data_IF_683041945810
#
_entry.id   IF_683041945810
#
_cell.length_a   1.000
_cell.length_b   1.000
_cell.length_c   1.000
_cell.angle_alpha   90.00
_cell.angle_beta   90.00
_cell.angle_gamma   90.00
#
_symmetry.space_group_name_H-M   'P 1'
#
loop_
_entity.id
_entity.type
_entity.pdbx_description
1 polymer ?
#
# COMPACT_ATOMS: atom_id res chain seq x y z
N UNK A 1 -2.16 -14.50 -16.51
CA UNK A 1 -0.98 -15.23 -15.98
C UNK A 1 -0.40 -13.88 -15.03
N UNK A 2 -0.11 -13.66 -13.70
CA UNK A 2 1.08 -12.64 -13.21
C UNK A 2 2.09 -12.84 -13.78
N UNK A 3 2.81 -11.47 -13.71
CA UNK A 3 4.39 -11.57 -13.88
C UNK A 3 5.07 -11.85 -13.02
N UNK A 4 6.40 -12.11 -12.82
CA UNK A 4 7.38 -12.35 -12.19
C UNK A 4 7.47 -11.02 -10.86
N UNK A 5 7.44 -10.01 -11.58
CA UNK A 5 7.60 -8.28 -10.97
C UNK A 5 6.27 -8.19 -10.07
N UNK A 6 4.77 -8.54 -10.84
CA UNK A 6 3.36 -8.68 -9.84
C UNK A 6 3.66 -9.52 -8.72
N UNK A 7 3.97 -10.38 -9.16
CA UNK A 7 3.98 -11.87 -7.94
C UNK A 7 4.97 -11.57 -6.84
N UNK A 8 6.08 -10.67 -7.26
CA UNK A 8 7.41 -10.29 -6.11
C UNK A 8 7.13 -9.49 -5.27
N UNK A 9 5.91 -8.23 -6.21
CA UNK A 9 5.39 -6.99 -5.24
C UNK A 9 4.44 -7.54 -4.12
N UNK A 10 3.27 -8.36 -4.86
CA UNK A 10 2.32 -9.42 -3.81
C UNK A 10 3.24 -10.21 -2.77
N UNK A 11 4.27 -10.60 -2.60
CA UNK A 11 4.93 -11.16 -1.72
C UNK A 11 5.46 -9.95 -0.82
N UNK A 12 5.90 -9.14 -0.96
CA UNK A 12 6.81 -8.26 -0.49
C UNK A 12 5.15 -7.35 0.34
N UNK A 13 3.92 -7.11 -0.31
CA UNK A 13 2.73 -6.50 0.33
C UNK A 13 2.82 -7.42 1.32
N UNK A 14 2.53 -8.87 1.26
CA UNK A 14 2.25 -9.98 2.11
C UNK A 14 2.87 -9.80 3.60
N UNK A 15 4.40 -9.57 3.10
CA UNK A 15 5.19 -9.35 3.90
C UNK A 15 5.12 -8.38 5.12
N UNK A 16 4.77 -6.95 4.74
CA UNK A 16 4.39 -6.07 5.18
C UNK A 16 3.23 -6.25 5.83
N UNK A 17 2.42 -6.79 5.51
CA UNK A 17 0.90 -6.52 6.07
C UNK A 17 0.90 -8.05 7.15
N UNK A 18 1.06 -8.91 6.72
CA UNK A 18 0.91 -9.63 8.17
C UNK A 18 2.06 -10.07 9.08
N UNK A 19 3.29 -8.96 8.88
CA UNK A 19 4.94 -8.82 9.26
C UNK A 19 5.50 -10.38 9.44
N UNK A 20 5.61 -10.85 8.24
CA UNK A 20 5.89 -12.04 8.07
C UNK A 20 7.36 -12.60 6.89
N UNK A 21 8.07 -13.09 7.25
CA UNK A 21 9.37 -13.37 6.64
C UNK A 21 8.70 -14.29 4.84
N UNK A 22 9.84 -14.53 4.35
CA UNK A 22 8.94 -15.17 2.98
C UNK A 22 9.09 -17.00 3.14
N UNK A 23 10.20 -17.21 4.37
CA UNK A 23 10.18 -18.40 4.79
C UNK A 23 8.80 -18.96 5.65
N UNK A 24 7.85 -18.06 6.47
CA UNK A 24 6.94 -18.15 7.01
C UNK A 24 6.09 -18.02 5.96
N UNK A 25 5.37 -17.40 4.72
CA UNK A 25 4.43 -17.45 3.73
C UNK A 25 4.93 -18.69 3.39
N UNK A 26 6.02 -19.73 2.87
CA UNK A 26 6.30 -20.85 1.99
C UNK A 26 5.76 -21.41 3.00
N UNK A 27 5.91 -21.87 4.44
CA UNK A 27 5.26 -22.73 5.41
C UNK A 27 4.10 -22.59 5.13
N UNK A 28 3.29 -21.57 5.50
CA UNK A 28 1.89 -21.34 5.41
C UNK A 28 1.26 -21.78 4.20
N UNK A 29 2.00 -21.97 2.93
CA UNK A 29 1.33 -22.36 1.61
C UNK A 29 1.46 -23.42 1.88
N UNK A 30 2.55 -24.40 2.72
CA UNK A 30 3.17 -25.69 1.94
C UNK A 30 4.00 -26.29 1.19
N UNK A 31 4.75 -25.17 0.87
CA UNK A 31 5.77 -24.89 -0.18
C UNK A 31 6.90 -25.04 0.33
N UNK A 32 8.24 -25.18 0.07
CA UNK A 32 9.84 -24.62 0.09
C UNK A 32 9.64 -23.54 -0.10
N UNK A 33 10.63 -22.66 0.77
CA UNK A 33 11.12 -21.34 0.33
C UNK A 33 12.00 -21.12 -0.42
N UNK A 34 12.52 -22.08 -1.04
CA UNK A 34 13.71 -21.88 -2.18
C UNK A 34 12.56 -21.95 -3.47
N UNK A 35 11.62 -22.77 -3.11
CA UNK A 35 10.86 -22.87 -4.62
C UNK A 35 9.76 -21.55 -4.50
N UNK A 36 9.24 -21.05 -3.20
CA UNK A 36 8.69 -19.57 -3.51
C UNK A 36 10.08 -18.29 -4.32
N UNK A 37 11.22 -18.35 -3.76
CA UNK A 37 12.06 -17.48 -3.72
C UNK A 37 12.91 -17.63 -5.41
N UNK A 38 12.68 -19.13 -5.73
CA UNK A 38 12.84 -19.41 -7.43
C UNK A 38 11.81 -18.72 -8.07
N UNK A 39 10.55 -18.73 -7.68
CA UNK A 39 9.27 -17.95 -8.58
C UNK A 39 9.29 -16.51 -8.50
N UNK A 40 10.48 -15.88 -7.54
CA UNK A 40 10.05 -14.43 -7.33
C UNK A 40 11.54 -13.97 -7.80
N UNK A 41 12.29 -14.84 -8.45
CA UNK A 41 13.50 -14.05 -9.15
C UNK A 41 13.33 -14.94 -10.53
N UNK A 42 12.03 -15.78 -11.07
CA UNK A 42 11.83 -15.60 -12.05
C UNK A 42 12.33 -17.01 -12.79
N UNK A 43 13.11 -17.23 -12.04
CA UNK A 43 13.97 -19.40 -11.97
C UNK A 43 12.52 -20.25 -12.41
N UNK A 44 11.82 -19.82 -12.07
CA UNK A 44 10.29 -20.90 -12.24
C UNK A 44 8.83 -19.56 -12.77
N UNK A 45 8.74 -20.29 -13.61
CA UNK A 45 7.16 -19.73 -13.59
C UNK A 45 6.24 -19.87 -12.46
N UNK A 46 5.48 -18.87 -12.02
CA UNK A 46 4.25 -18.57 -11.56
C UNK A 46 3.39 -19.50 -11.46
N UNK A 47 2.57 -19.79 -10.41
CA UNK A 47 1.96 -21.09 -11.02
C UNK A 47 0.36 -20.62 -10.43
N UNK A 48 -0.67 -21.24 -11.02
CA UNK A 48 -2.04 -20.73 -10.93
C UNK A 48 -2.44 -21.40 -9.19
N UNK A 49 -1.63 -22.10 -8.67
CA UNK A 49 -2.01 -22.75 -7.08
C UNK A 49 -1.23 -22.25 -6.03
N UNK A 50 -0.45 -21.51 -6.43
CA UNK A 50 0.37 -21.00 -5.40
C UNK A 50 -0.21 -19.52 -5.32
N UNK A 51 -0.89 -18.90 -6.62
CA UNK A 51 -1.68 -17.24 -6.25
C UNK A 51 -2.90 -17.72 -5.42
N UNK A 52 -3.86 -18.63 -6.27
CA UNK A 52 -4.73 -18.97 -5.75
C UNK A 52 -4.56 -19.06 -3.44
N UNK A 53 -3.57 -19.97 -3.15
CA UNK A 53 -3.18 -20.04 -2.10
C UNK A 53 -2.73 -19.08 -0.98
N UNK A 54 -2.16 -18.15 -1.76
CA UNK A 54 -2.34 -16.66 -1.34
C UNK A 54 -3.13 -16.07 -0.97
N UNK A 55 -4.40 -15.92 -1.94
CA UNK A 55 -5.32 -15.12 -1.83
C UNK A 55 -5.80 -15.52 -1.14
N UNK A 56 -6.36 -17.06 -0.82
CA UNK A 56 -6.62 -17.91 0.17
C UNK A 56 -6.80 -17.52 1.59
N UNK A 57 -5.11 -17.77 1.97
CA UNK A 57 -4.44 -17.61 3.55
C UNK A 57 -4.45 -15.77 3.53
N UNK A 58 -4.25 -15.18 2.71
CA UNK A 58 -3.55 -13.54 3.04
C UNK A 58 -4.89 -12.39 2.54
N UNK A 59 -6.42 -13.52 2.42
CA UNK A 59 -7.52 -12.51 1.70
C UNK A 59 -6.85 -11.37 0.65
N UNK A 60 -6.36 -11.52 0.23
CA UNK A 60 -5.53 -10.91 -1.28
C UNK A 60 -6.46 -10.63 -2.15
N UNK A 61 -7.12 -9.10 -2.32
CA UNK A 61 -7.99 -9.00 -3.48
C UNK A 61 -6.85 -8.82 -4.46
N UNK A 62 -7.19 -9.75 -5.47
CA UNK A 62 -6.12 -9.56 -6.79
C UNK A 62 -6.71 -8.37 -7.38
N UNK A 63 -5.47 -7.52 -7.59
CA UNK A 63 -5.81 -6.07 -8.62
C UNK A 63 -5.70 -7.15 -10.31
N UNK A 64 -7.28 -7.33 -10.53
CA UNK A 64 -7.31 -7.39 -11.88
C UNK A 64 -7.57 -5.78 -12.39
N UNK A 65 -6.28 -5.03 -12.87
CA UNK A 65 -6.44 -4.27 -13.39
C UNK A 65 -6.38 -4.27 -14.69
N UNK A 66 -7.52 -4.73 -15.01
CA UNK A 66 -7.75 -4.73 -16.25
C UNK A 66 -8.17 -2.93 -16.41
N UNK A 67 -6.90 -2.52 -17.54
CA UNK A 67 -6.81 -1.75 -18.12
C UNK A 67 -8.20 -0.87 -18.91
N UNK A 68 -8.88 -0.10 -18.07
CA UNK A 68 -9.88 0.21 -19.34
C UNK A 68 -10.64 1.19 -18.36
N UNK A 69 -10.80 2.72 -18.49
CA UNK A 69 -12.06 3.49 -18.60
C UNK A 69 -11.74 4.49 -17.07
N UNK A 70 -11.04 5.48 -17.44
CA UNK A 70 -11.65 6.44 -16.20
C UNK A 70 -11.91 6.78 -14.90
N UNK A 71 -10.88 7.07 -14.27
CA UNK A 71 -11.01 7.62 -12.92
C UNK A 71 -9.30 8.37 -12.21
N UNK A 72 -9.35 10.16 -12.32
CA UNK A 72 -8.07 10.52 -11.88
C UNK A 72 -6.80 10.63 -11.70
N UNK A 73 -6.22 10.84 -12.66
CA UNK A 73 -4.97 11.07 -12.99
C UNK A 73 -4.12 12.05 -11.99
N UNK A 74 -3.44 11.74 -11.49
CA UNK A 74 -2.25 12.18 -11.23
C UNK A 74 -0.70 11.46 -11.73
N UNK A 75 -0.49 12.11 -12.37
CA UNK A 75 0.59 11.88 -13.31
C UNK A 75 1.98 10.96 -12.92
N UNK A 76 2.45 9.77 -13.68
CA UNK A 76 3.46 8.86 -14.33
C UNK A 76 4.53 10.22 -14.06
N UNK A 77 5.68 9.75 -13.43
CA UNK A 77 7.02 9.92 -13.93
C UNK A 77 7.85 8.66 -14.17
N UNK A 78 7.99 8.21 -15.39
CA UNK A 78 8.71 7.77 -16.26
C UNK A 78 10.13 7.93 -15.81
N UNK A 79 10.78 6.65 -15.54
CA UNK A 79 12.57 6.59 -15.38
C UNK A 79 12.57 5.52 -14.38
N UNK A 80 13.06 4.84 -14.07
CA UNK A 80 14.18 4.29 -14.94
C UNK A 80 14.10 2.81 -14.19
N UNK A 81 14.56 1.55 -16.00
CA UNK A 81 15.52 0.68 -15.40
C UNK A 81 16.93 0.97 -14.89
N UNK A 82 16.93 1.25 -13.96
CA UNK A 82 18.46 0.83 -13.42
C UNK A 82 17.98 1.83 -11.73
N UNK A 83 18.15 0.75 -10.71
CA UNK A 83 19.14 0.93 -10.01
C UNK A 83 19.22 -0.19 -9.19
N UNK A 84 20.02 -1.21 -9.19
CA UNK A 84 20.50 -2.49 -8.26
C UNK A 84 20.84 -2.22 -6.58
N UNK A 85 21.18 -0.57 -6.66
CA UNK A 85 21.51 -0.74 -5.34
C UNK A 85 21.37 0.97 -4.93
N UNK A 86 20.29 1.36 -4.16
CA UNK A 86 19.67 2.28 -3.49
C UNK A 86 19.51 2.42 -2.64
N UNK A 87 19.52 1.62 -1.20
CA UNK A 87 19.71 1.66 0.28
C UNK A 87 20.78 2.55 0.75
N UNK A 88 21.03 3.13 -0.02
CA UNK A 88 22.50 4.16 0.61
C UNK A 88 21.14 5.20 1.74
N UNK A 89 22.03 5.24 3.13
CA UNK A 89 21.10 5.46 3.85
C UNK A 89 20.59 7.23 3.93
N UNK A 90 21.31 8.00 2.94
CA UNK A 90 21.05 9.57 3.09
C UNK A 90 19.52 9.50 1.77
N UNK A 91 19.44 7.73 1.10
CA UNK A 91 18.21 7.82 0.12
C UNK A 91 16.63 7.86 0.85
N UNK A 92 17.20 7.22 2.11
CA UNK A 92 16.03 6.79 2.79
C UNK A 92 15.68 7.82 3.83
N UNK A 93 17.15 8.36 4.71
CA UNK A 93 16.86 9.62 5.17
C UNK A 93 15.74 10.84 4.51
N UNK A 94 16.18 11.08 3.14
CA UNK A 94 15.28 12.02 2.30
C UNK A 94 14.12 11.29 1.99
N UNK A 95 13.71 10.31 2.45
CA UNK A 95 12.41 9.46 1.99
C UNK A 95 11.55 10.24 3.28
N UNK A 96 11.90 9.69 4.72
CA UNK A 96 11.74 9.98 6.19
C UNK A 96 11.39 11.52 6.05
N UNK A 97 12.37 12.08 5.67
CA UNK A 97 12.37 13.76 5.63
C UNK A 97 10.73 14.26 4.48
N UNK A 98 10.76 13.79 4.01
CA UNK A 98 9.36 13.79 3.07
C UNK A 98 7.94 13.37 3.26
N UNK A 99 8.10 11.90 4.55
CA UNK A 99 7.06 11.57 5.15
C UNK A 99 6.64 12.61 6.35
N UNK A 100 7.78 12.73 7.12
CA UNK A 100 7.57 13.77 8.25
C UNK A 100 6.97 15.04 8.19
N UNK A 101 7.34 16.17 6.87
CA UNK A 101 6.87 17.23 5.98
C UNK A 101 5.27 16.61 5.76
N UNK A 102 4.81 15.76 5.13
CA UNK A 102 3.65 15.60 4.85
C UNK A 102 3.02 15.10 6.00
N UNK A 103 3.08 14.35 6.89
CA UNK A 103 2.34 14.34 7.98
C UNK A 103 2.60 15.62 8.59
N UNK A 104 3.06 16.27 9.32
CA UNK A 104 3.09 18.40 9.45
C UNK A 104 1.73 18.72 8.71
N UNK A 105 1.96 18.70 7.63
CA UNK A 105 0.62 19.02 6.87
C UNK A 105 -0.41 18.71 6.78
N UNK A 106 -0.46 17.55 7.05
CA UNK A 106 -1.52 16.99 7.61
C UNK A 106 -2.07 17.10 9.02
N UNK A 107 -1.55 17.42 9.95
CA UNK A 107 -1.93 17.51 11.22
C UNK A 107 -2.24 18.76 11.31
N UNK A 108 -1.30 20.05 10.29
CA UNK A 108 -2.20 20.91 10.45
C UNK A 108 -3.73 20.91 10.05
N UNK A 109 -3.55 20.71 9.02
CA UNK A 109 -5.08 20.71 7.97
C UNK A 109 -6.01 20.06 8.85
N UNK A 110 -6.05 18.73 9.68
CA UNK A 110 -6.40 18.04 11.18
C UNK A 110 -7.34 19.15 11.86
N UNK A 111 -6.12 19.95 13.05
CA UNK A 111 -6.23 21.07 13.43
C UNK A 111 -7.23 21.90 12.66
N UNK A 112 -7.26 22.83 11.89
CA UNK A 112 -8.18 23.29 11.00
C UNK A 112 -9.61 23.04 10.65
N UNK A 113 -9.32 21.71 10.40
CA UNK A 113 -10.84 20.94 10.39
C UNK A 113 -11.52 21.42 11.45
N UNK A 114 -10.76 20.55 12.63
CA UNK A 114 -11.46 20.72 14.08
C UNK A 114 -11.87 21.93 14.42
N UNK A 115 -10.78 22.90 14.60
CA UNK A 115 -11.67 24.37 14.49
C UNK A 115 -13.42 24.66 13.52
N UNK A 116 -13.27 24.66 12.41
CA UNK A 116 -14.56 24.26 11.46
C UNK A 116 -15.43 23.83 12.10
N UNK A 117 -15.31 22.60 12.60
CA UNK A 117 -16.18 21.35 13.16
C UNK A 117 -16.61 22.34 14.25
N UNK A 118 -15.88 22.48 14.82
CA UNK A 118 -16.61 23.57 16.24
C UNK A 118 -17.15 24.66 16.43
N UNK A 119 -16.94 25.57 15.35
CA UNK A 119 -17.59 26.74 14.55
C UNK A 119 -18.87 26.51 14.27
N UNK A 120 -18.75 25.10 13.30
CA UNK A 120 -20.18 24.94 12.44
C UNK A 120 -21.46 23.74 13.82
N UNK A 121 -20.68 23.18 14.68
CA UNK A 121 -21.39 22.82 15.93
C UNK A 121 -21.84 24.17 17.05
N UNK A 122 -21.32 24.85 17.51
CA UNK A 122 -21.85 26.24 17.73
C UNK A 122 -22.96 27.15 16.67
N UNK A 123 -22.74 27.04 16.03
CA UNK A 123 -23.84 27.73 14.55
C UNK A 123 -25.06 26.78 14.76
N UNK A 124 -24.73 25.43 14.56
CA UNK A 124 -25.82 24.60 14.89
C UNK A 124 -26.63 24.20 15.79
N UNK A 125 -25.96 24.90 17.14
CA UNK A 125 -26.51 24.79 18.64
C UNK A 125 -27.76 26.35 19.04
N UNK A 126 -26.71 27.64 18.10
CA UNK A 126 -27.26 28.71 18.26
C UNK A 126 -29.32 29.02 17.46
N UNK A 127 -28.86 28.08 16.43
CA UNK A 127 -30.04 27.85 15.00
C UNK A 127 -31.17 26.98 15.59
N UNK A 128 -30.86 25.60 16.30
CA UNK A 128 -31.39 25.09 17.11
C UNK A 128 -32.25 25.97 18.43
N UNK A 129 -31.61 26.45 18.79
CA UNK A 129 -32.27 27.37 19.75
C UNK A 129 -33.27 27.82 19.86
N UNK A 130 -32.94 29.14 18.64
CA UNK A 130 -33.93 29.41 17.74
C UNK A 130 -35.56 28.99 16.99
N UNK A 131 -35.05 27.80 16.45
CA UNK A 131 -36.13 27.46 16.43
C UNK A 131 -37.25 26.49 17.31
N UNK A 132 -36.52 26.60 18.35
CA UNK A 132 -37.43 26.00 19.62
C UNK A 132 -37.87 27.14 20.54
N UNK A 133 -38.53 28.29 19.97
CA UNK A 133 -38.75 29.36 20.43
C UNK A 133 -39.89 29.72 19.64
#
# INVERSE_FOLDING_TARGET
MISTEEFKLLLQQIKVQEKLNQSEIASKLGVKSTYLSDMANGRVPVTESVIKGLSELFHIKCMNQSISGNVISHSTVTQDNRSYYSDSPDVLRAEIDKLDRIIEEKEERIKEKDAQIKEKDAQIKTLLEILKK
#
